data_IF_315396085006
#
_entry.id   IF_315396085006
#
_cell.length_a   1.000
_cell.length_b   1.000
_cell.length_c   1.000
_cell.angle_alpha   90.00
_cell.angle_beta   90.00
_cell.angle_gamma   90.00
#
_symmetry.space_group_name_H-M   'P 1'
#
loop_
_entity.id
_entity.type
_entity.pdbx_description
1 polymer ?
#
# COMPACT_ATOMS: atom_id res chain seq x y z
N UNK A 1 -4.65 6.49 -20.00
CA UNK A 1 -4.66 7.22 -18.92
C UNK A 1 -6.05 6.58 -17.36
N UNK A 2 -6.20 5.27 -17.58
CA UNK A 2 -7.88 4.86 -17.04
C UNK A 2 -6.31 3.87 -16.05
N UNK A 3 -5.70 2.86 -16.86
CA UNK A 3 -4.74 1.98 -16.17
C UNK A 3 -3.69 2.13 -15.07
N UNK A 4 -3.55 3.49 -14.84
CA UNK A 4 -2.43 4.17 -13.87
C UNK A 4 -3.17 4.35 -12.81
N UNK A 5 -4.49 4.65 -12.80
CA UNK A 5 -5.44 4.86 -11.52
C UNK A 5 -5.80 3.55 -11.07
N UNK A 6 -6.09 2.52 -11.79
CA UNK A 6 -6.46 1.21 -11.30
C UNK A 6 -5.10 0.69 -10.39
N UNK A 7 -4.16 0.51 -10.83
CA UNK A 7 -2.73 0.36 -10.10
C UNK A 7 -2.74 1.08 -8.66
N UNK A 8 -3.14 1.98 -8.85
CA UNK A 8 -3.53 3.19 -7.47
C UNK A 8 -4.08 2.55 -6.08
N UNK A 9 -5.26 2.13 -6.82
CA UNK A 9 -5.95 1.26 -5.63
C UNK A 9 -6.00 0.02 -5.40
N UNK A 10 -5.08 -0.63 -6.44
CA UNK A 10 -4.55 -2.29 -5.94
C UNK A 10 -3.67 -2.00 -4.64
N UNK A 11 -2.84 -0.90 -4.14
CA UNK A 11 -1.47 -0.75 -3.73
C UNK A 11 -2.71 -0.09 -1.95
N UNK A 12 -3.84 0.62 -1.87
CA UNK A 12 -4.71 0.78 -1.02
C UNK A 12 -5.38 -0.44 -0.67
N UNK A 13 -5.91 -1.57 -1.83
CA UNK A 13 -6.50 -2.90 -1.61
C UNK A 13 -5.40 -3.75 -0.21
N UNK A 14 -4.01 -4.02 -0.82
CA UNK A 14 -3.04 -4.65 -0.30
C UNK A 14 -2.66 -4.12 1.45
N UNK A 15 -2.92 -2.70 1.31
CA UNK A 15 -2.58 -2.07 2.30
C UNK A 15 -3.89 -2.89 3.36
N UNK A 16 -5.07 -2.33 3.08
CA UNK A 16 -6.04 -3.07 4.06
C UNK A 16 -5.99 -4.35 4.16
N UNK A 17 -5.74 -5.21 3.23
CA UNK A 17 -5.19 -6.81 3.59
C UNK A 17 -3.68 -6.85 4.58
N UNK A 18 -3.13 -6.14 3.98
CA UNK A 18 -1.49 -6.87 4.80
C UNK A 18 -2.17 -6.09 6.77
N UNK A 19 -3.04 -5.12 6.67
CA UNK A 19 -3.39 -4.63 8.30
C UNK A 19 -4.17 -5.36 8.76
N UNK A 20 -5.37 -6.13 7.81
CA UNK A 20 -6.26 -6.95 8.59
C UNK A 20 -5.41 -8.25 8.42
N UNK A 21 -4.66 -9.04 8.53
CA UNK A 21 -3.71 -9.90 8.04
C UNK A 21 -2.59 -9.54 9.52
N UNK A 22 -1.97 -8.48 9.66
CA UNK A 22 -1.44 -8.67 11.05
C UNK A 22 -2.54 -8.29 12.27
N UNK A 23 -3.86 -7.79 12.13
CA UNK A 23 -4.66 -7.98 13.16
C UNK A 23 -4.74 -9.72 13.78
N UNK A 24 -5.11 -10.20 12.39
CA UNK A 24 -4.83 -12.03 12.85
C UNK A 24 -3.79 -12.36 13.44
N UNK A 25 -2.88 -12.10 13.11
CA UNK A 25 -1.49 -12.53 13.42
C UNK A 25 -1.19 -12.25 15.29
N UNK A 26 -1.62 -11.07 15.20
CA UNK A 26 -1.93 -10.26 16.76
C UNK A 26 -2.52 -11.21 17.23
N UNK A 27 -3.77 -11.51 16.95
CA UNK A 27 -4.71 -12.70 17.56
C UNK A 27 -4.29 -14.13 18.21
N UNK A 28 -3.52 -14.60 16.93
CA UNK A 28 -2.84 -15.71 17.06
C UNK A 28 -1.77 -15.87 17.86
N UNK A 29 -1.15 -14.92 18.82
CA UNK A 29 0.14 -14.24 19.21
C UNK A 29 0.97 -14.77 18.81
N UNK A 30 1.03 -14.76 17.29
CA UNK A 30 2.30 -14.72 15.94
C UNK A 30 3.05 -13.69 15.94
N UNK A 31 3.97 -13.67 15.47
CA UNK A 31 4.76 -12.27 14.92
C UNK A 31 4.19 -11.44 13.96
N UNK A 32 3.11 -10.90 14.38
CA UNK A 32 3.05 -9.13 13.52
C UNK A 32 3.36 -8.16 12.99
N UNK A 33 4.80 -8.49 13.46
CA UNK A 33 5.54 -7.70 12.72
C UNK A 33 5.81 -7.04 11.22
N UNK A 34 5.85 -8.33 10.53
CA UNK A 34 6.31 -8.64 9.51
C UNK A 34 5.40 -7.59 8.59
N UNK A 35 3.63 -8.02 8.96
CA UNK A 35 2.47 -7.34 8.32
C UNK A 35 2.79 -6.12 8.50
N UNK A 36 2.90 -5.59 9.58
CA UNK A 36 2.28 -4.32 9.51
C UNK A 36 3.93 -3.43 9.32
N UNK A 37 4.95 -4.26 9.27
CA UNK A 37 5.79 -3.18 8.08
C UNK A 37 5.36 -3.49 6.67
N UNK A 38 4.81 -4.46 6.31
CA UNK A 38 4.43 -4.78 4.68
C UNK A 38 3.35 -3.15 4.85
N UNK A 39 2.03 -3.48 5.33
CA UNK A 39 1.21 -2.59 5.75
C UNK A 39 1.97 -1.11 5.42
N UNK A 40 2.49 -0.80 6.13
CA UNK A 40 3.35 0.63 6.34
C UNK A 40 3.90 1.45 4.57
N UNK A 41 4.82 -0.20 4.24
CA UNK A 41 5.51 0.16 3.27
C UNK A 41 4.55 0.31 2.00
N UNK A 42 2.96 -0.59 1.97
CA UNK A 42 2.25 -0.27 0.90
C UNK A 42 2.11 1.17 0.75
N UNK A 43 1.48 1.47 1.83
CA UNK A 43 0.76 2.73 2.18
C UNK A 43 1.89 3.78 1.54
N UNK A 44 3.14 3.56 1.55
CA UNK A 44 4.37 4.52 1.57
C UNK A 44 4.54 4.51 0.38
N UNK A 45 4.79 3.37 -0.80
CA UNK A 45 4.51 3.14 -2.13
C UNK A 45 3.60 3.75 -2.68
N UNK A 46 2.10 4.09 -2.19
CA UNK A 46 0.96 4.71 -2.13
C UNK A 46 1.30 6.38 -2.72
N UNK A 47 1.38 6.84 -1.13
CA UNK A 47 2.11 7.82 -1.38
C UNK A 47 2.90 8.30 -2.77
N UNK A 48 4.13 7.65 -2.56
CA UNK A 48 5.18 7.78 -3.18
C UNK A 48 4.77 7.80 -5.05
N UNK A 49 4.02 7.10 -5.45
CA UNK A 49 3.42 6.94 -6.72
C UNK A 49 2.31 7.98 -6.83
N UNK A 50 2.07 8.34 -5.63
CA UNK A 50 1.04 9.22 -6.10
C UNK A 50 1.45 11.06 -6.63
N UNK A 51 2.40 11.28 -5.79
CA UNK A 51 3.39 11.81 -5.92
C UNK A 51 4.13 12.14 -7.34
N UNK A 52 5.09 11.01 -7.77
CA UNK A 52 5.89 10.52 -8.67
C UNK A 52 5.11 11.10 -9.80
N UNK A 53 3.64 10.48 -9.96
CA UNK A 53 2.91 10.46 -11.23
C UNK A 53 2.79 11.79 -11.58
N UNK A 54 2.22 12.57 -10.20
CA UNK A 54 1.97 14.01 -10.75
C UNK A 54 3.46 14.92 -11.46
N UNK A 55 4.43 14.38 -11.03
CA UNK A 55 5.36 15.04 -11.41
C UNK A 55 5.47 14.62 -13.00
N UNK A 56 5.58 13.70 -13.75
CA UNK A 56 5.63 13.42 -15.02
C UNK A 56 4.93 13.70 -15.96
N UNK A 57 3.47 14.05 -15.30
CA UNK A 57 2.34 14.58 -16.25
C UNK A 57 3.05 16.07 -16.36
N UNK A 58 3.38 16.83 -15.33
CA UNK A 58 4.13 18.26 -16.03
C UNK A 58 4.66 18.47 -16.78
N UNK A 59 5.36 17.46 -17.42
CA UNK A 59 7.01 17.82 -18.30
C UNK A 59 6.38 16.90 -19.41
N UNK A 60 5.09 16.62 -20.03
CA UNK A 60 4.50 16.36 -21.58
C UNK A 60 3.79 17.67 -21.80
#
# INVERSE_FOLDING_TARGET
MAYLKFIQYIYLAFAIFSFGFAYFQWKANEDFVLPIIVGFVSIGMFFFRRHFHNKYQKKQ
#
